data_IF_964943551957
#
_entry.id   IF_964943551957
#
_cell.length_a   1.000
_cell.length_b   1.000
_cell.length_c   1.000
_cell.angle_alpha   90.00
_cell.angle_beta   90.00
_cell.angle_gamma   90.00
#
_symmetry.space_group_name_H-M   'P 1'
#
loop_
_entity.id
_entity.type
_entity.pdbx_description
1 polymer ?
#
# COMPACT_ATOMS: atom_id res chain seq x y z
N UNK A 1 3.85 7.72 12.22
CA UNK A 1 5.40 6.43 12.24
C UNK A 1 5.15 6.10 10.77
N UNK A 2 6.10 5.79 9.76
CA UNK A 2 6.13 5.89 8.53
C UNK A 2 5.93 4.20 8.15
N UNK A 3 5.31 3.74 7.17
CA UNK A 3 4.89 2.41 6.72
C UNK A 3 6.15 2.67 6.18
N UNK A 4 7.25 1.59 5.65
CA UNK A 4 7.99 1.23 4.67
C UNK A 4 6.89 0.44 3.43
N UNK A 5 7.00 0.87 2.17
CA UNK A 5 6.42 0.95 1.30
C UNK A 5 6.75 0.06 -0.37
N UNK A 6 7.16 -0.59 -0.89
CA UNK A 6 7.11 -0.84 -2.28
C UNK A 6 6.34 -0.85 -3.09
N UNK A 7 6.53 0.64 -3.89
CA UNK A 7 5.29 1.16 -4.76
C UNK A 7 6.06 0.49 -5.96
N UNK A 8 4.94 -0.33 -7.12
CA UNK A 8 5.08 -0.41 -8.31
C UNK A 8 4.42 0.20 -9.06
N UNK A 9 4.82 1.04 -9.85
CA UNK A 9 4.31 2.15 -11.08
C UNK A 9 3.93 1.62 -12.64
N UNK A 10 2.92 1.55 -13.09
CA UNK A 10 3.07 1.55 -14.39
C UNK A 10 3.83 1.99 -15.53
N UNK A 11 4.68 1.12 -16.15
CA UNK A 11 5.76 1.19 -16.96
C UNK A 11 6.96 2.09 -16.86
N UNK A 12 7.21 1.50 -14.85
CA UNK A 12 8.44 2.48 -14.65
C UNK A 12 9.10 0.87 -13.45
N UNK A 13 10.15 1.45 -13.05
CA UNK A 13 11.19 0.25 -12.38
C UNK A 13 10.32 0.46 -10.45
N UNK A 14 9.87 -0.53 -9.80
CA UNK A 14 9.91 -0.75 -8.41
C UNK A 14 10.53 0.19 -7.77
N UNK A 15 10.20 1.24 -6.97
CA UNK A 15 11.15 1.90 -6.36
C UNK A 15 10.06 1.83 -4.07
N UNK A 16 11.03 1.99 -3.41
CA UNK A 16 11.16 1.89 -2.01
C UNK A 16 10.65 3.31 -1.22
N UNK A 17 9.69 3.59 -0.18
CA UNK A 17 9.20 4.85 -0.32
C UNK A 17 8.58 4.67 1.35
N UNK A 18 8.62 5.68 2.13
CA UNK A 18 7.86 6.02 3.19
C UNK A 18 6.58 6.39 2.72
N UNK A 19 5.51 5.61 3.68
CA UNK A 19 4.42 6.23 3.97
C UNK A 19 3.70 6.89 5.09
N UNK A 20 3.45 8.51 5.44
CA UNK A 20 3.42 8.00 6.53
C UNK A 20 1.94 8.06 7.45
N UNK A 21 0.93 7.75 6.08
CA UNK A 21 -0.52 7.10 6.75
C UNK A 21 -0.77 6.70 5.71
N UNK A 22 -1.68 5.52 5.79
CA UNK A 22 -2.32 4.56 5.06
C UNK A 22 -3.57 5.46 4.54
N UNK A 23 -3.77 5.83 2.89
CA UNK A 23 -4.93 6.64 2.51
C UNK A 23 -6.20 6.03 2.56
N UNK A 24 -7.33 6.66 3.20
CA UNK A 24 -8.37 6.74 3.60
C UNK A 24 -9.21 6.06 1.96
N UNK A 25 -10.00 5.31 2.05
CA UNK A 25 -10.86 4.74 0.83
C UNK A 25 -11.56 5.89 -0.37
N UNK A 26 -11.47 7.27 0.15
CA UNK A 26 -11.83 8.20 -0.13
C UNK A 26 -10.67 9.02 -1.02
N UNK A 27 -9.41 8.62 -0.66
CA UNK A 27 -8.30 9.19 -1.34
C UNK A 27 -7.63 8.98 -2.83
N UNK A 28 -7.84 9.54 -3.87
CA UNK A 28 -7.50 9.46 -5.47
C UNK A 28 -5.84 9.28 -5.31
N UNK A 29 -5.11 9.90 -4.32
CA UNK A 29 -3.81 9.48 -4.80
C UNK A 29 -3.14 9.05 -2.96
N UNK A 30 -1.76 8.98 -3.20
CA UNK A 30 -0.87 8.66 -2.01
C UNK A 30 0.08 9.41 -2.03
N UNK A 31 1.10 9.49 -0.68
CA UNK A 31 1.75 10.79 -0.36
C UNK A 31 3.19 9.82 -0.15
N UNK A 32 4.29 9.94 -0.57
CA UNK A 32 5.06 9.09 -0.34
C UNK A 32 6.52 10.18 0.04
N UNK A 33 7.49 9.74 0.78
CA UNK A 33 8.41 10.20 1.40
C UNK A 33 9.75 9.61 0.56
N UNK A 34 11.18 10.04 1.15
CA UNK A 34 12.10 9.29 0.92
C UNK A 34 11.91 8.08 -0.14
N UNK A 35 11.98 8.16 -1.25
CA UNK A 35 11.87 7.55 -2.45
C UNK A 35 13.49 7.14 -2.80
N UNK A 36 13.45 6.07 -2.71
CA UNK A 36 14.88 5.33 -3.34
C UNK A 36 14.53 4.10 -4.11
N UNK A 37 15.56 3.51 -5.15
CA UNK A 37 15.64 2.68 -5.75
C UNK A 37 15.76 1.54 -5.14
N UNK A 38 15.38 -0.04 -5.18
CA UNK A 38 15.58 -1.27 -4.52
C UNK A 38 17.36 -1.39 -4.85
N UNK A 39 18.42 -0.73 -5.17
CA UNK A 39 19.68 -0.88 -4.89
C UNK A 39 20.23 0.20 -4.18
N UNK A 40 19.05 1.45 -3.62
CA UNK A 40 19.79 2.00 -2.89
C UNK A 40 20.10 3.14 -3.17
N UNK A 41 20.03 3.99 -4.36
CA UNK A 41 20.15 4.97 -5.28
C UNK A 41 18.98 5.93 -5.54
N UNK A 42 18.94 7.21 -5.76
CA UNK A 42 17.71 7.53 -5.71
C UNK A 42 17.18 7.45 -7.84
N UNK A 43 16.11 8.20 -7.65
CA UNK A 43 15.23 7.32 -8.77
C UNK A 43 15.54 8.45 -9.14
N UNK A 44 15.64 8.27 -11.25
CA UNK A 44 16.31 9.22 -12.21
C UNK A 44 15.55 10.42 -12.53
N UNK A 45 14.03 10.07 -12.14
CA UNK A 45 13.32 10.76 -12.73
C UNK A 45 12.60 12.13 -11.77
N UNK A 46 13.59 11.54 -10.25
CA UNK A 46 13.22 13.01 -8.74
C UNK A 46 14.06 13.86 -9.13
N UNK A 47 13.67 14.77 -8.77
CA UNK A 47 14.15 16.25 -8.88
C UNK A 47 14.77 15.93 -7.42
N UNK A 48 16.21 16.57 -7.10
CA UNK A 48 17.00 16.58 -6.50
C UNK A 48 16.89 17.42 -5.11
N UNK A 49 16.58 17.34 -3.81
CA UNK A 49 15.86 17.67 -3.05
C UNK A 49 14.16 17.91 -2.34
N UNK A 50 13.63 16.85 -3.31
CA UNK A 50 11.68 17.03 -3.13
C UNK A 50 12.02 16.10 -1.83
N UNK A 51 10.86 16.52 -1.17
CA UNK A 51 10.64 15.72 0.33
C UNK A 51 9.77 14.90 0.50
N UNK A 52 8.60 15.43 -1.11
CA UNK A 52 7.33 14.65 -0.94
C UNK A 52 6.79 14.75 -2.11
N UNK A 53 6.17 13.21 -2.61
CA UNK A 53 5.48 13.20 -3.85
C UNK A 53 4.41 12.49 -3.96
N UNK A 54 3.30 12.93 -4.67
CA UNK A 54 1.90 12.36 -5.28
C UNK A 54 1.83 11.71 -6.14
N UNK A 55 1.44 10.45 -5.78
CA UNK A 55 0.97 9.61 -7.12
C UNK A 55 -0.41 9.36 -7.11
N UNK A 56 -1.13 9.49 -8.34
CA UNK A 56 -2.43 8.96 -8.30
C UNK A 56 -2.78 7.39 -8.50
N UNK A 57 -3.48 6.89 -7.58
CA UNK A 57 -3.53 5.26 -7.98
C UNK A 57 -3.65 4.90 -8.84
N UNK A 58 -4.21 5.77 -10.07
CA UNK A 58 -4.89 5.41 -11.29
C UNK A 58 -2.70 4.92 -12.14
N UNK A 59 -2.07 5.32 -11.37
CA UNK A 59 -0.63 5.06 -12.33
C UNK A 59 -0.03 3.62 -11.47
N UNK A 60 -0.45 3.12 -10.13
CA UNK A 60 -0.07 2.27 -9.68
C UNK A 60 -0.78 1.06 -9.56
N UNK A 61 0.27 -0.14 -9.84
CA UNK A 61 -0.23 -1.44 -10.34
C UNK A 61 -0.40 -2.03 -8.84
N UNK A 62 0.57 -2.13 -7.77
CA UNK A 62 -0.06 -2.66 -6.65
C UNK A 62 1.35 -1.98 -5.42
N UNK A 63 0.98 -1.90 -4.65
CA UNK A 63 1.84 -1.20 -3.22
C UNK A 63 2.22 -2.98 -2.56
N UNK A 64 3.53 -3.11 -2.17
CA UNK A 64 4.54 -3.67 -1.03
C UNK A 64 4.10 -3.38 0.66
N UNK A 65 3.46 -3.68 0.81
CA UNK A 65 4.08 -2.79 2.68
C UNK A 65 4.87 -3.57 3.34
N UNK A 66 5.84 -3.03 3.92
CA UNK A 66 6.83 -4.30 4.57
C UNK A 66 7.14 -4.28 5.93
N UNK A 67 6.41 -2.80 6.51
CA UNK A 67 5.97 -2.09 7.71
C UNK A 67 5.22 -3.44 8.85
N UNK A 68 5.29 -3.78 9.56
CA UNK A 68 4.05 -4.41 10.19
C UNK A 68 3.19 -3.03 10.36
N UNK A 69 1.77 -3.37 9.73
CA UNK A 69 0.50 -2.65 10.26
C UNK A 69 0.42 -2.65 11.64
N UNK A 70 0.11 -1.65 12.27
CA UNK A 70 -0.01 -1.56 13.40
C UNK A 70 -1.26 -1.71 13.81
N UNK A 71 -1.59 -2.61 14.04
CA UNK A 71 -2.85 -3.49 14.77
C UNK A 71 -3.76 -2.31 15.38
N UNK A 72 -4.47 -1.76 15.02
CA UNK A 72 -5.32 -0.76 15.13
C UNK A 72 -6.62 -0.59 14.76
N UNK A 73 -7.18 -1.57 13.85
CA UNK A 73 -8.80 -1.91 14.17
C UNK A 73 -9.11 -3.07 14.53
N UNK A 74 -9.09 -3.80 15.55
CA UNK A 74 -9.66 -5.01 16.49
C UNK A 74 -10.99 -4.16 16.77
N UNK A 75 -11.60 -3.91 16.22
CA UNK A 75 -13.26 -3.53 16.82
C UNK A 75 -12.86 -5.14 17.82
N UNK A 76 -13.33 -4.76 18.74
CA UNK A 76 -13.03 -5.80 19.58
C UNK A 76 -13.90 -6.83 19.64
N UNK A 77 -12.96 -7.98 19.25
CA UNK A 77 -13.62 -9.16 18.89
C UNK A 77 -12.80 -10.27 20.31
N UNK A 78 -13.51 -10.61 21.65
CA UNK A 78 -12.99 -11.21 22.86
C UNK A 78 -12.58 -12.84 22.97
N UNK A 79 -12.54 -13.28 21.32
CA UNK A 79 -11.97 -14.42 21.66
C UNK A 79 -10.70 -14.56 19.91
N UNK A 80 -9.67 -15.05 20.71
CA UNK A 80 -8.54 -15.14 19.71
C UNK A 80 -8.76 -16.14 18.99
N UNK A 81 -8.44 -15.90 17.42
CA UNK A 81 -8.10 -17.05 15.99
C UNK A 81 -8.02 -16.02 15.04
N UNK A 82 -6.95 -15.57 14.72
CA UNK A 82 -6.36 -15.31 13.43
C UNK A 82 -6.28 -15.81 12.68
N UNK A 83 -7.30 -15.57 11.61
CA UNK A 83 -7.55 -16.55 10.57
C UNK A 83 -7.61 -15.11 9.51
N UNK A 84 -7.56 -15.48 8.44
CA UNK A 84 -6.68 -15.17 7.56
C UNK A 84 -7.72 -14.55 6.85
N UNK A 85 -8.67 -13.22 6.67
CA UNK A 85 -10.03 -12.66 5.62
C UNK A 85 -8.96 -12.86 4.17
N UNK A 86 -9.33 -14.18 3.53
CA UNK A 86 -9.14 -13.59 2.04
C UNK A 86 -10.64 -13.43 1.86
N UNK A 87 -11.00 -11.85 1.20
CA UNK A 87 -11.78 -11.58 0.87
C UNK A 87 -11.71 -11.82 -0.71
N UNK A 88 -12.31 -13.36 -0.67
CA UNK A 88 -12.84 -14.34 -1.75
C UNK A 88 -14.36 -13.66 -2.22
N UNK A 89 -14.49 -13.08 -3.47
CA UNK A 89 -15.71 -12.95 -3.92
C UNK A 89 -16.18 -14.36 -4.52
N UNK A 90 -17.25 -15.22 -3.47
CA UNK A 90 -17.56 -16.24 -4.07
C UNK A 90 -18.55 -15.74 -4.52
N UNK A 91 -19.34 -15.32 -5.78
CA UNK A 91 -20.79 -14.75 -6.02
C UNK A 91 -21.53 -16.04 -6.77
N UNK A 92 -22.80 -16.44 -6.15
CA UNK A 92 -23.57 -17.53 -6.84
C UNK A 92 -22.97 -19.01 -6.67
N UNK A 93 -23.97 -19.96 -6.42
CA UNK A 93 -25.66 -19.90 -6.95
C UNK A 93 -26.55 -20.68 -5.93
N UNK A 94 -27.48 -20.08 -5.93
CA UNK A 94 -29.10 -20.37 -5.95
C UNK A 94 -28.96 -21.91 -6.64
N UNK A 95 -29.26 -23.11 -6.51
CA UNK A 95 -30.34 -23.78 -7.12
C UNK A 95 -30.32 -25.31 -5.54
N UNK A 96 -31.82 -24.89 -5.57
CA UNK A 96 -32.95 -26.30 -5.22
C UNK A 96 -31.92 -27.73 -5.15
N UNK A 97 -32.31 -28.59 -4.32
CA UNK A 97 -33.00 -29.39 -4.23
C UNK A 97 -33.17 -29.86 -2.75
#
# INVERSE_FOLDING_TARGET
MALTVIVHLVGEEAFMAELDELPSTMQNHITLRNIRKKDGKEVTYLTDGAKAFVFPWTRISFLEVMSEMPDHVVAASPNGTQGTTILGFFREEDERS
#
